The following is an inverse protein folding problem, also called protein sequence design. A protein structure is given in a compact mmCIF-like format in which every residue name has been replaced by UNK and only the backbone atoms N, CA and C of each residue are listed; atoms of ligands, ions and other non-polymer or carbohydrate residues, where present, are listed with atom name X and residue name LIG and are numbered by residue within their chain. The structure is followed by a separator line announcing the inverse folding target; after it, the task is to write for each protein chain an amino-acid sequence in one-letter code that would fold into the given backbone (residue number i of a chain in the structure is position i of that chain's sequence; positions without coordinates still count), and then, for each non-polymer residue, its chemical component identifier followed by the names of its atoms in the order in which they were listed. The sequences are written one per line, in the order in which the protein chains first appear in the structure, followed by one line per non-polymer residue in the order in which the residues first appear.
data_IF_169251757542
#
_entry.id   IF_169251757542
#
_cell.length_a   1.000
_cell.length_b   1.000
_cell.length_c   1.000
_cell.angle_alpha   90.00
_cell.angle_beta   90.00
_cell.angle_gamma   90.00
#
_symmetry.space_group_name_H-M   'P 1'
#
loop_
_entity.id
_entity.type
_entity.pdbx_description
1 polymer ?
#
# COMPACT_ATOMS: atom_id res chain seq x y z
N UNK A 1 -31.68 -32.92 12.68
CA UNK A 1 -31.04 -32.42 11.45
C UNK A 1 -30.57 -31.00 12.42
N UNK A 2 -29.04 -30.96 11.79
CA UNK A 2 -28.28 -29.76 12.10
C UNK A 2 -28.91 -28.23 11.37
N UNK A 3 -29.34 -27.15 11.67
CA UNK A 3 -29.39 -26.19 10.94
C UNK A 3 -28.74 -26.22 10.03
N UNK A 4 -29.10 -24.91 9.45
CA UNK A 4 -28.73 -24.34 8.39
C UNK A 4 -27.61 -23.48 9.29
N UNK A 5 -26.15 -23.79 8.50
CA UNK A 5 -25.44 -23.18 8.46
C UNK A 5 -24.73 -22.15 7.55
N UNK A 6 -24.24 -20.36 8.08
CA UNK A 6 -24.07 -19.29 7.53
C UNK A 6 -22.79 -18.66 7.25
N UNK A 7 -22.26 -18.44 6.37
CA UNK A 7 -20.96 -18.04 5.85
C UNK A 7 -20.91 -16.30 5.25
N UNK A 8 -20.05 -14.95 5.97
CA UNK A 8 -20.26 -14.39 5.45
C UNK A 8 -18.75 -14.31 4.33
N UNK A 9 -18.66 -13.61 2.86
CA UNK A 9 -18.39 -13.49 2.20
C UNK A 9 -18.16 -11.58 1.72
N UNK A 10 -16.56 -11.17 1.46
CA UNK A 10 -16.75 -9.70 1.41
C UNK A 10 -15.75 -9.87 -0.14
N UNK A 11 -16.21 -9.07 -1.18
CA UNK A 11 -15.70 -8.64 -2.22
C UNK A 11 -14.89 -7.58 -2.30
N UNK A 12 -13.74 -7.36 -2.35
CA UNK A 12 -13.54 -6.03 -2.81
C UNK A 12 -12.59 -5.60 -3.66
N UNK A 13 -13.03 -4.67 -4.67
CA UNK A 13 -12.36 -4.38 -5.75
C UNK A 13 -11.58 -2.99 -5.52
N UNK A 14 -9.87 -3.49 -5.81
CA UNK A 14 -9.05 -2.63 -5.78
C UNK A 14 -9.18 -1.21 -6.51
N UNK A 15 -9.00 0.04 -5.82
CA UNK A 15 -9.10 1.15 -6.57
C UNK A 15 -7.69 1.42 -7.14
N UNK A 16 -7.01 0.75 -7.02
CA UNK A 16 -5.48 1.36 -7.50
C UNK A 16 -4.81 0.39 -8.94
N UNK A 17 -5.63 -0.84 -9.36
CA UNK A 17 -5.55 -1.80 -10.28
C UNK A 17 -6.70 -1.29 -11.26
N UNK A 18 -6.83 -0.17 -11.27
CA UNK A 18 -8.26 0.07 -12.23
C UNK A 18 -7.75 0.37 -14.09
N UNK A 19 -8.16 -0.14 -15.02
CA UNK A 19 -7.46 0.00 -16.32
C UNK A 19 -7.80 1.70 -16.69
N UNK A 20 -6.80 2.19 -17.54
CA UNK A 20 -6.94 3.64 -17.86
C UNK A 20 -8.01 4.08 -18.90
N UNK A 21 -8.50 5.20 -17.93
CA UNK A 21 -10.00 5.73 -18.47
C UNK A 21 -10.93 5.25 -18.08
N UNK A 22 -10.80 4.27 -16.84
CA UNK A 22 -11.65 3.57 -16.38
C UNK A 22 -12.21 4.36 -15.06
N UNK A 23 -14.12 4.89 -14.51
CA UNK A 23 -13.77 4.93 -13.25
C UNK A 23 -13.93 4.39 -12.24
N UNK A 24 -13.18 4.14 -11.39
CA UNK A 24 -13.41 2.96 -10.17
C UNK A 24 -14.87 2.43 -10.07
N UNK A 25 -15.23 3.45 -9.68
CA UNK A 25 -16.82 3.67 -9.09
C UNK A 25 -18.28 2.61 -9.96
N UNK A 26 -17.59 2.85 -11.10
CA UNK A 26 -18.42 2.21 -12.53
C UNK A 26 -17.71 0.56 -12.36
N UNK A 27 -16.50 0.68 -12.25
CA UNK A 27 -15.91 -0.78 -11.91
C UNK A 27 -16.64 -1.57 -11.17
N UNK A 28 -16.38 -0.84 -9.82
CA UNK A 28 -17.14 -1.50 -8.83
C UNK A 28 -18.72 -2.09 -8.63
N UNK A 29 -19.68 -0.94 -9.19
CA UNK A 29 -20.68 -1.15 -9.95
C UNK A 29 -20.65 -2.37 -10.89
N UNK A 30 -19.97 -2.59 -11.60
CA UNK A 30 -19.62 -3.74 -12.70
C UNK A 30 -19.75 -4.42 -12.35
N UNK A 31 -18.94 -5.10 -10.82
CA UNK A 31 -18.23 -5.86 -10.71
C UNK A 31 -19.32 -6.57 -9.92
N UNK A 32 -20.29 -5.60 -8.87
CA UNK A 32 -21.53 -5.85 -8.11
C UNK A 32 -22.32 -6.51 -9.22
N UNK A 33 -22.71 -6.45 -10.46
CA UNK A 33 -23.71 -7.02 -11.19
C UNK A 33 -23.29 -8.36 -11.45
N UNK A 34 -22.16 -8.34 -12.01
CA UNK A 34 -21.52 -10.20 -12.41
C UNK A 34 -21.37 -10.87 -10.97
N UNK A 35 -21.45 -10.55 -9.56
CA UNK A 35 -21.73 -11.33 -7.99
C UNK A 35 -22.59 -11.74 -8.30
N UNK A 36 -23.98 -10.42 -8.64
CA UNK A 36 -25.48 -11.21 -8.85
C UNK A 36 -25.63 -12.09 -9.54
N UNK A 37 -25.03 -12.07 -10.83
CA UNK A 37 -25.32 -12.95 -12.31
C UNK A 37 -24.87 -14.23 -12.00
N UNK A 38 -23.78 -14.50 -11.60
CA UNK A 38 -22.79 -15.50 -11.82
C UNK A 38 -22.76 -16.33 -10.23
N UNK A 39 -22.89 -15.97 -8.92
CA UNK A 39 -22.51 -15.99 -7.51
C UNK A 39 -24.02 -16.58 -6.89
N UNK A 40 -24.85 -15.97 -7.54
CA UNK A 40 -26.54 -15.75 -6.74
C UNK A 40 -27.21 -16.78 -7.37
N UNK A 41 -26.97 -17.29 -8.50
CA UNK A 41 -27.86 -18.07 -9.30
C UNK A 41 -27.96 -19.46 -8.65
N UNK A 42 -28.96 -19.85 -8.08
CA UNK A 42 -29.48 -21.21 -7.34
C UNK A 42 -28.58 -21.21 -6.16
N UNK A 43 -28.37 -20.26 -5.61
CA UNK A 43 -27.82 -19.72 -3.70
C UNK A 43 -28.70 -19.37 -3.19
N UNK A 44 -29.34 -19.71 -1.71
CA UNK A 44 -29.72 -19.07 -0.58
C UNK A 44 -28.84 -18.22 -0.23
N UNK A 45 -28.87 -16.52 -0.84
CA UNK A 45 -27.85 -15.80 -0.22
C UNK A 45 -28.87 -14.31 -0.02
N UNK A 46 -28.14 -13.67 1.24
CA UNK A 46 -28.55 -11.81 1.14
C UNK A 46 -27.35 -11.13 0.49
N UNK A 47 -27.46 -10.09 -0.30
CA UNK A 47 -26.46 -9.32 -0.42
C UNK A 47 -26.25 -7.73 -0.09
N UNK A 48 -25.96 -6.80 0.45
CA UNK A 48 -25.53 -5.82 0.35
C UNK A 48 -24.05 -5.34 0.23
N UNK A 49 -23.99 -3.79 0.19
CA UNK A 49 -22.95 -3.13 -0.04
C UNK A 49 -22.82 -2.48 1.24
N UNK A 50 -21.56 -2.64 1.57
CA UNK A 50 -20.79 -2.09 2.88
C UNK A 50 -19.85 -1.34 3.18
N UNK A 51 -19.25 -0.30 3.14
CA UNK A 51 -18.07 0.48 3.12
C UNK A 51 -16.74 -0.01 1.85
N UNK A 52 -17.70 0.46 0.51
CA UNK A 52 -17.49 0.03 -0.97
C UNK A 52 -17.16 -1.47 -1.13
N UNK A 53 -17.55 -2.37 -0.26
CA UNK A 53 -17.99 -3.71 -0.84
C UNK A 53 -19.05 -4.54 -0.99
N UNK A 54 -18.96 -5.42 -2.05
CA UNK A 54 -20.06 -5.93 -1.86
C UNK A 54 -20.25 -7.44 -1.10
N UNK A 55 -21.28 -7.17 -0.71
CA UNK A 55 -21.22 -8.39 0.66
C UNK A 55 -21.99 -9.42 0.68
N UNK A 56 -21.72 -10.44 0.65
CA UNK A 56 -22.75 -11.69 0.71
C UNK A 56 -23.03 -12.64 1.74
N UNK A 57 -24.55 -12.79 2.30
CA UNK A 57 -24.03 -13.58 3.23
C UNK A 57 -24.86 -14.89 2.78
N UNK A 58 -24.31 -16.16 2.72
CA UNK A 58 -24.55 -17.70 1.77
C UNK A 58 -25.19 -18.43 3.09
N UNK A 59 -26.29 -18.89 2.54
CA UNK A 59 -26.46 -19.97 3.75
C UNK A 59 -26.21 -21.56 3.01
N UNK A 60 -25.26 -22.29 3.77
CA UNK A 60 -24.91 -23.62 3.30
C UNK A 60 -25.62 -24.64 4.30
N UNK A 61 -25.20 -25.75 3.43
CA UNK A 61 -26.18 -27.41 4.28
C UNK A 61 -25.10 -27.90 4.60
N UNK A 62 -23.68 -27.71 4.34
CA UNK A 62 -22.77 -28.50 5.34
C UNK A 62 -21.58 -27.49 5.12
N UNK A 63 -20.66 -27.91 6.00
CA UNK A 63 -19.08 -27.70 6.05
C UNK A 63 -18.59 -27.43 4.57
N UNK A 64 -18.77 -28.85 4.19
CA UNK A 64 -17.93 -29.43 2.93
C UNK A 64 -18.15 -28.22 1.80
N UNK A 65 -19.30 -27.27 1.92
CA UNK A 65 -19.69 -26.46 0.77
C UNK A 65 -18.68 -25.44 0.98
N UNK A 66 -17.97 -25.00 2.16
CA UNK A 66 -17.22 -23.88 1.98
C UNK A 66 -16.02 -23.54 1.06
N UNK A 67 -15.49 -25.15 1.12
CA UNK A 67 -14.73 -25.08 0.12
C UNK A 67 -14.71 -25.09 -1.26
N UNK A 68 -15.83 -25.34 -2.04
CA UNK A 68 -16.60 -25.39 -3.14
C UNK A 68 -17.04 -23.57 -3.41
N UNK A 69 -17.82 -23.40 -2.45
CA UNK A 69 -17.71 -22.02 -2.27
C UNK A 69 -16.18 -20.64 -2.76
N UNK A 70 -15.49 -21.07 -2.15
CA UNK A 70 -14.13 -20.38 -2.05
C UNK A 70 -13.71 -21.09 -3.23
N UNK A 71 -13.56 -21.72 -4.08
CA UNK A 71 -12.87 -22.65 -5.29
C UNK A 71 -13.69 -21.11 -6.92
N UNK A 72 -15.51 -21.06 -6.19
CA UNK A 72 -16.02 -20.45 -6.83
C UNK A 72 -16.04 -18.74 -7.05
N UNK A 73 -15.75 -18.63 -5.87
CA UNK A 73 -14.91 -17.26 -5.53
C UNK A 73 -14.15 -16.56 -6.29
N UNK A 74 -12.75 -17.76 -6.14
CA UNK A 74 -11.57 -18.00 -6.61
C UNK A 74 -11.49 -17.33 -8.49
N UNK A 75 -12.59 -18.47 -9.02
CA UNK A 75 -12.90 -18.40 -10.12
C UNK A 75 -13.06 -16.68 -10.93
N UNK A 76 -14.69 -16.73 -9.81
CA UNK A 76 -14.84 -15.14 -10.40
C UNK A 76 -13.81 -14.20 -10.58
N UNK A 77 -13.13 -14.17 -9.58
CA UNK A 77 -11.71 -13.17 -8.87
C UNK A 77 -11.11 -13.39 -10.43
N UNK A 78 -10.46 -14.23 -11.06
CA UNK A 78 -9.77 -14.28 -11.52
C UNK A 78 -10.67 -13.84 -13.52
N UNK A 79 -11.78 -14.55 -13.37
CA UNK A 79 -12.58 -13.98 -14.17
C UNK A 79 -12.44 -12.37 -14.20
N UNK A 80 -13.26 -11.98 -13.01
CA UNK A 80 -13.41 -10.32 -13.53
C UNK A 80 -11.89 -9.76 -13.70
N UNK A 81 -10.67 -10.29 -13.25
CA UNK A 81 -9.72 -9.96 -13.83
C UNK A 81 -9.51 -9.78 -15.10
N UNK A 82 -9.72 -10.86 -16.33
CA UNK A 82 -9.20 -11.17 -17.40
C UNK A 82 -10.51 -10.83 -18.33
N UNK A 83 -11.48 -10.36 -17.70
CA UNK A 83 -13.01 -9.78 -18.80
C UNK A 83 -12.67 -8.42 -18.45
N UNK A 84 -13.01 -7.95 -17.37
CA UNK A 84 -13.37 -6.81 -16.54
C UNK A 84 -11.83 -5.74 -16.77
N UNK A 85 -10.57 -6.35 -16.19
CA UNK A 85 -9.85 -5.62 -15.65
C UNK A 85 -9.84 -5.34 -14.37
N UNK A 86 -10.26 -5.93 -13.67
CA UNK A 86 -10.63 -5.83 -12.21
C UNK A 86 -10.35 -6.26 -11.26
N UNK A 87 -9.30 -5.74 -10.11
CA UNK A 87 -8.35 -6.64 -9.55
C UNK A 87 -9.19 -7.14 -8.09
N UNK A 88 -10.24 -7.90 -8.53
CA UNK A 88 -11.13 -8.76 -7.19
C UNK A 88 -10.54 -9.31 -6.17
N UNK A 89 -10.76 -9.18 -4.71
CA UNK A 89 -10.24 -10.12 -3.63
C UNK A 89 -11.59 -10.55 -3.19
N UNK A 90 -11.65 -11.86 -2.90
CA UNK A 90 -12.90 -12.50 -2.03
C UNK A 90 -12.46 -12.43 -1.07
N UNK A 91 -12.61 -12.44 0.21
CA UNK A 91 -12.46 -13.21 1.68
C UNK A 91 -13.82 -13.82 2.17
N UNK A 92 -13.38 -14.99 2.71
CA UNK A 92 -14.47 -15.91 2.86
C UNK A 92 -14.49 -16.13 4.47
N UNK A 93 -15.49 -15.59 4.58
CA UNK A 93 -15.45 -16.27 6.91
C UNK A 93 -15.45 -17.41 7.26
N UNK A 94 -15.59 -17.95 8.56
CA UNK A 94 -15.89 -18.67 9.19
C UNK A 94 -16.99 -19.01 9.10
N UNK A 95 -17.00 -19.81 9.21
CA UNK A 95 -18.90 -20.90 9.03
C UNK A 95 -19.07 -20.89 10.28
N UNK A 96 -20.41 -20.26 10.47
CA UNK A 96 -21.72 -19.92 11.67
C UNK A 96 -22.67 -21.14 11.30
N UNK A 97 -22.62 -21.54 13.08
CA UNK A 97 -24.27 -21.93 12.78
C UNK A 97 -25.30 -21.33 13.50
N UNK A 98 -25.20 -20.18 13.35
CA UNK A 98 -26.46 -19.57 13.71
C UNK A 98 -26.05 -17.62 13.39
N UNK A 99 -27.42 -17.56 12.61
CA UNK A 99 -27.27 -15.71 11.59
C UNK A 99 -26.81 -14.63 12.44
N UNK A 100 -27.11 -15.15 14.31
CA UNK A 100 -26.77 -13.94 15.10
C UNK A 100 -25.07 -13.67 15.35
N UNK A 101 -24.73 -15.03 14.69
CA UNK A 101 -22.95 -15.07 14.95
C UNK A 101 -22.57 -14.69 13.70
N UNK A 102 -23.01 -14.01 12.55
CA UNK A 102 -22.46 -13.52 11.22
C UNK A 102 -21.56 -12.68 11.66
N UNK A 103 -21.49 -11.55 12.23
CA UNK A 103 -20.21 -10.48 13.23
C UNK A 103 -19.22 -11.28 12.76
N UNK A 104 -19.55 -12.41 13.26
CA UNK A 104 -17.78 -13.41 13.59
C UNK A 104 -17.36 -13.32 12.49
N UNK A 105 -18.11 -14.58 11.04
CA UNK A 105 -18.04 -14.82 9.81
C UNK A 105 -17.31 -13.27 9.07
N UNK A 106 -18.17 -12.10 9.18
CA UNK A 106 -18.06 -10.87 8.83
C UNK A 106 -16.39 -10.21 8.97
N UNK A 107 -16.53 -10.54 10.64
CA UNK A 107 -15.00 -10.37 10.80
C UNK A 107 -13.59 -10.62 10.54
N UNK A 108 -13.78 -12.55 10.26
CA UNK A 108 -12.85 -13.51 9.34
C UNK A 108 -12.75 -12.77 7.75
N UNK A 109 -14.45 -12.72 7.47
CA UNK A 109 -14.03 -12.08 5.65
C UNK A 109 -13.19 -10.65 5.78
N UNK A 110 -13.41 -9.77 6.07
CA UNK A 110 -12.90 -8.65 6.40
C UNK A 110 -10.81 -9.02 6.89
N UNK A 111 -11.15 -9.85 7.42
CA UNK A 111 -9.32 -10.02 7.97
C UNK A 111 -8.82 -10.93 7.05
N UNK A 112 -9.27 -11.73 6.21
CA UNK A 112 -9.17 -12.30 5.28
C UNK A 112 -8.80 -11.67 3.71
N UNK A 113 -9.51 -10.44 3.69
CA UNK A 113 -9.76 -9.40 2.75
C UNK A 113 -8.39 -8.52 2.46
N UNK A 114 -8.01 -8.67 4.07
CA UNK A 114 -6.57 -7.70 4.53
C UNK A 114 -5.39 -8.50 3.95
N UNK A 115 -5.49 -9.62 3.98
CA UNK A 115 -4.27 -10.44 3.66
C UNK A 115 -4.31 -10.47 2.50
N UNK A 116 -4.92 -9.70 1.00
CA UNK A 116 -4.29 -9.78 -0.23
C UNK A 116 -2.93 -9.02 -0.46
N UNK A 117 -2.65 -8.36 0.46
CA UNK A 117 -1.60 -7.63 0.51
C UNK A 117 -0.37 -8.46 0.76
N UNK A 118 -0.52 -9.77 1.64
CA UNK A 118 0.50 -10.84 1.28
C UNK A 118 0.42 -12.06 0.40
N UNK A 119 -0.87 -12.16 -0.14
CA UNK A 119 -1.31 -13.11 -0.84
C UNK A 119 -1.01 -12.97 -2.50
N UNK A 120 -1.12 -11.56 -2.40
CA UNK A 120 -2.16 -11.09 -3.65
C UNK A 120 -3.52 -10.86 -4.10
N UNK A 121 -3.52 -10.10 -4.97
CA UNK A 121 -5.04 -9.62 -5.36
C UNK A 121 -5.55 -10.94 -6.49
N UNK A 122 -7.02 -10.40 -6.65
CA UNK A 122 -7.51 -11.57 -8.08
C UNK A 122 -7.71 -13.08 -7.65
N UNK A 123 -8.31 -13.09 -6.11
CA UNK A 123 -8.16 -14.29 -5.69
C UNK A 123 -9.78 -14.52 -4.67
N UNK A 124 -9.69 -15.46 -3.95
CA UNK A 124 -10.61 -15.81 -3.29
C UNK A 124 -9.46 -16.33 -1.86
N UNK A 125 -9.61 -15.75 -0.84
CA UNK A 125 -8.84 -15.78 0.79
C UNK A 125 -9.91 -16.36 1.55
N UNK A 126 -9.56 -17.82 2.21
CA UNK A 126 -10.54 -18.42 3.48
C UNK A 126 -9.59 -18.51 4.40
N UNK A 127 -10.37 -17.52 5.42
CA UNK A 127 -9.63 -17.38 6.84
C UNK A 127 -9.01 -18.29 7.34
N UNK A 128 -10.03 -19.29 7.28
CA UNK A 128 -9.65 -20.89 7.79
C UNK A 128 -8.39 -21.47 7.07
N UNK A 129 -8.22 -21.58 6.08
CA UNK A 129 -6.80 -21.54 5.74
C UNK A 129 -5.52 -20.88 5.80
N UNK A 130 -6.01 -19.69 6.32
CA UNK A 130 -4.86 -18.76 7.08
C UNK A 130 -3.91 -19.54 8.33
N UNK A 131 -3.45 -20.58 7.72
CA UNK A 131 -2.54 -20.99 8.32
C UNK A 131 -1.09 -19.92 8.70
N UNK A 132 -1.58 -19.28 10.29
CA UNK A 132 -0.48 -18.27 10.95
C UNK A 132 1.07 -19.54 10.40
N UNK A 133 1.79 -18.56 9.88
CA UNK A 133 2.93 -19.20 9.66
C UNK A 133 3.71 -18.95 10.92
N UNK A 134 3.30 -19.38 12.29
CA UNK A 134 3.65 -19.29 13.58
C UNK A 134 5.17 -20.43 13.78
N UNK A 135 5.53 -20.86 13.12
CA UNK A 135 6.98 -21.78 13.02
C UNK A 135 8.17 -20.71 12.75
N UNK A 136 7.47 -19.70 11.49
CA UNK A 136 8.88 -18.66 11.24
C UNK A 136 8.91 -17.74 12.98
N UNK A 137 9.57 -17.84 14.08
CA UNK A 137 9.59 -17.12 15.12
C UNK A 137 10.07 -16.11 14.44
N UNK A 138 9.44 -15.18 15.31
CA UNK A 138 9.06 -13.65 15.36
C UNK A 138 11.24 -13.42 14.63
N UNK A 139 10.68 -13.50 13.34
CA UNK A 139 12.18 -13.06 12.99
C UNK A 139 12.31 -11.47 13.23
N UNK A 140 13.37 -10.78 14.64
CA UNK A 140 13.31 -9.54 14.96
C UNK A 140 13.16 -9.01 13.66
N UNK A 141 12.34 -7.90 13.36
CA UNK A 141 12.06 -6.56 12.44
C UNK A 141 14.03 -6.03 12.63
N UNK A 142 14.80 -6.56 11.70
CA UNK A 142 15.72 -6.02 11.82
C UNK A 142 15.00 -4.83 11.41
N UNK A 143 15.88 -3.98 11.90
CA UNK A 143 15.56 -2.32 11.82
C UNK A 143 15.57 -1.99 10.25
N UNK A 144 14.71 -2.12 9.71
CA UNK A 144 14.73 -1.49 8.13
C UNK A 144 15.69 -0.16 7.84
N UNK A 145 16.97 -0.59 7.91
CA UNK A 145 17.60 0.59 7.45
C UNK A 145 18.00 0.85 6.26
N UNK A 146 16.74 1.92 5.70
CA UNK A 146 16.80 1.78 4.21
C UNK A 146 18.12 2.89 4.29
N UNK A 147 19.21 2.49 4.59
CA UNK A 147 20.14 3.49 4.49
C UNK A 147 20.56 3.48 2.62
N UNK A 148 20.72 2.81 2.37
CA UNK A 148 21.07 2.56 0.69
C UNK A 148 19.95 3.48 -0.34
N UNK A 149 19.00 2.79 -0.05
CA UNK A 149 17.68 3.86 -0.32
C UNK A 149 17.75 5.04 0.03
N UNK A 150 17.90 5.60 1.15
CA UNK A 150 18.17 7.26 1.27
C UNK A 150 19.50 7.65 0.81
N UNK A 151 20.59 7.19 0.85
CA UNK A 151 22.29 7.61 -0.11
C UNK A 151 21.62 7.82 -1.15
N UNK A 152 21.02 6.41 -2.08
CA UNK A 152 20.57 6.87 -3.32
C UNK A 152 19.55 7.81 -3.96
N UNK A 153 18.68 8.45 -2.55
CA UNK A 153 18.08 9.73 -2.76
C UNK A 153 18.56 11.19 -2.85
N UNK A 154 19.76 10.81 -1.88
CA UNK A 154 20.66 11.75 -1.84
C UNK A 154 22.00 12.39 -2.93
N UNK A 155 22.15 11.06 -3.19
CA UNK A 155 23.00 11.08 -4.63
C UNK A 155 21.97 11.90 -6.00
N UNK A 156 20.65 11.38 -6.03
CA UNK A 156 20.41 11.77 -7.03
C UNK A 156 20.14 10.67 -8.42
N UNK A 157 20.20 9.38 -7.80
CA UNK A 157 20.62 8.26 -8.88
C UNK A 157 18.89 7.27 -9.01
N UNK A 158 18.60 7.90 -10.17
CA UNK A 158 17.24 7.33 -10.32
C UNK A 158 17.37 5.71 -10.22
N UNK A 159 18.21 5.28 -11.17
CA UNK A 159 18.13 3.78 -11.54
C UNK A 159 18.77 2.86 -9.97
N UNK A 160 19.53 3.19 -9.24
CA UNK A 160 19.76 3.08 -7.88
C UNK A 160 18.20 2.87 -6.65
N UNK A 161 18.45 4.06 -7.11
CA UNK A 161 16.35 4.52 -6.51
C UNK A 161 15.40 3.35 -6.46
N UNK A 162 15.55 2.91 -8.09
CA UNK A 162 14.32 1.73 -8.03
C UNK A 162 14.43 0.58 -7.76
N UNK A 163 16.17 0.29 -7.99
CA UNK A 163 17.12 -1.28 -7.47
C UNK A 163 16.59 -1.31 -6.28
N UNK A 164 17.44 -0.09 -5.16
CA UNK A 164 16.47 -0.54 -3.62
C UNK A 164 15.66 0.03 -3.22
N UNK A 165 14.55 0.50 -4.09
CA UNK A 165 12.99 0.45 -3.54
C UNK A 165 12.17 -1.28 -4.09
N UNK A 166 12.83 -1.86 -5.14
CA UNK A 166 12.30 -3.12 -5.24
C UNK A 166 12.90 -4.13 -4.24
N UNK A 167 14.06 -3.87 -3.66
CA UNK A 167 14.76 -4.58 -2.82
C UNK A 167 13.88 -4.69 -1.49
N UNK A 168 13.67 -2.85 -0.69
CA UNK A 168 12.91 -2.77 0.53
C UNK A 168 11.53 -3.57 0.36
N UNK A 169 10.59 -3.60 -0.75
CA UNK A 169 9.25 -3.85 -1.28
C UNK A 169 9.61 -5.47 -0.52
N UNK A 170 10.38 -6.29 -1.48
CA UNK A 170 10.81 -7.67 -1.19
C UNK A 170 11.05 -8.18 -0.04
N UNK A 171 11.60 -7.48 0.91
CA UNK A 171 12.13 -7.94 2.15
C UNK A 171 10.77 -7.77 3.35
N UNK A 172 10.10 -6.49 2.86
CA UNK A 172 8.76 -6.28 3.42
C UNK A 172 8.31 -7.54 3.32
N UNK A 173 7.69 -8.07 2.30
CA UNK A 173 7.13 -9.24 1.96
C UNK A 173 7.34 -10.41 2.14
N UNK A 174 9.04 -10.50 2.64
CA UNK A 174 9.41 -11.97 2.62
C UNK A 174 9.61 -12.08 4.37
N UNK A 175 9.69 -11.00 4.94
CA UNK A 175 9.96 -11.02 6.41
C UNK A 175 8.44 -10.88 7.09
N UNK A 176 7.00 -10.63 6.43
CA UNK A 176 6.04 -9.65 7.14
C UNK A 176 5.39 -11.80 6.80
N UNK A 177 4.43 -12.50 7.93
CA UNK A 177 4.21 -13.60 8.22
C UNK A 177 2.86 -13.53 8.38
N UNK A 178 2.39 -12.42 9.35
CA UNK A 178 1.37 -11.85 9.37
C UNK A 178 0.98 -10.25 9.17
N UNK A 179 -0.81 -10.04 9.16
CA UNK A 179 -0.90 -8.63 8.07
C UNK A 179 -0.18 -7.59 9.57
N UNK A 180 -0.50 -7.85 10.71
CA UNK A 180 0.11 -7.00 11.64
C UNK A 180 1.60 -6.56 11.24
N UNK A 181 2.45 -7.34 10.99
CA UNK A 181 3.98 -7.42 10.94
C UNK A 181 3.93 -6.50 9.55
N UNK A 182 3.53 -7.05 8.48
CA UNK A 182 3.45 -6.30 7.35
C UNK A 182 3.10 -4.51 7.77
N UNK A 183 1.99 -4.70 9.02
CA UNK A 183 1.11 -3.45 8.82
C UNK A 183 2.78 -2.50 9.74
N UNK A 184 3.18 -3.42 10.53
CA UNK A 184 4.25 -2.19 11.43
C UNK A 184 5.37 -1.69 10.40
N UNK A 185 5.99 -3.24 9.80
CA UNK A 185 7.06 -2.87 8.98
C UNK A 185 6.52 -1.57 7.97
N UNK A 186 5.47 -1.54 7.19
CA UNK A 186 4.85 -0.46 6.44
C UNK A 186 5.24 0.56 7.37
N UNK A 187 4.83 0.70 8.61
CA UNK A 187 4.78 2.04 9.49
C UNK A 187 6.11 2.61 9.63
N UNK A 188 7.08 1.60 9.66
CA UNK A 188 8.60 2.06 9.61
C UNK A 188 9.03 1.97 8.64
N UNK A 189 9.04 1.67 7.39
CA UNK A 189 8.85 2.80 6.05
C UNK A 189 8.67 4.08 5.77
N UNK A 190 7.46 4.38 6.17
CA UNK A 190 6.90 5.78 6.20
C UNK A 190 7.53 6.67 7.00
N UNK A 191 7.49 5.95 8.41
CA UNK A 191 8.66 6.67 9.32
C UNK A 191 9.90 7.25 9.18
N UNK A 192 10.63 6.25 8.33
CA UNK A 192 11.71 6.30 7.77
C UNK A 192 11.98 7.55 6.69
N UNK A 193 10.94 7.49 6.02
CA UNK A 193 10.56 9.01 4.69
C UNK A 193 10.91 10.34 5.86
N UNK A 194 9.58 10.13 6.37
CA UNK A 194 9.53 11.27 7.43
C UNK A 194 10.91 11.81 8.10
N UNK A 195 11.86 10.63 9.00
CA UNK A 195 12.61 11.30 9.12
C UNK A 195 13.77 11.73 8.56
N UNK A 196 13.92 10.86 7.60
CA UNK A 196 15.16 11.33 6.42
C UNK A 196 14.40 13.00 5.93
N UNK A 197 13.27 13.16 5.87
CA UNK A 197 12.98 14.71 5.10
C UNK A 197 13.19 15.74 6.62
N UNK A 198 13.26 15.33 7.31
CA UNK A 198 13.05 15.92 8.42
C UNK A 198 14.33 16.38 8.91
N UNK A 199 15.28 15.47 9.09
CA UNK A 199 16.68 15.82 8.92
C UNK A 199 17.26 16.42 7.77
N UNK A 200 16.80 16.41 6.66
CA UNK A 200 17.08 17.57 5.36
C UNK A 200 16.64 18.30 5.28
N UNK A 201 15.55 19.69 6.57
CA UNK A 201 14.85 20.56 6.36
C UNK A 201 13.52 20.59 5.64
N UNK A 202 12.94 19.30 4.69
CA UNK A 202 12.07 19.37 4.34
C UNK A 202 10.23 19.22 4.96
N UNK A 203 9.48 19.47 4.58
CA UNK A 203 8.18 19.48 5.05
C UNK A 203 7.74 18.22 4.24
N UNK A 204 7.72 16.52 4.65
CA UNK A 204 7.30 15.73 4.31
C UNK A 204 5.65 15.86 3.63
N UNK A 205 5.22 16.46 4.33
CA UNK A 205 3.21 16.75 4.27
C UNK A 205 3.43 17.69 2.79
N UNK A 206 4.27 18.44 1.90
CA UNK A 206 4.50 19.24 0.84
C UNK A 206 4.35 17.90 -0.35
N UNK A 207 5.53 16.79 -0.28
CA UNK A 207 5.34 15.21 -0.59
C UNK A 207 4.56 14.84 -0.75
N UNK A 208 4.20 14.18 0.44
CA UNK A 208 3.03 13.01 0.67
C UNK A 208 2.01 13.66 0.24
N UNK A 209 1.54 14.62 0.48
CA UNK A 209 0.30 14.94 0.70
C UNK A 209 -0.06 14.78 2.20
N UNK A 210 -1.59 14.94 2.30
CA UNK A 210 -2.02 14.97 3.82
C UNK A 210 -1.77 13.34 4.23
N UNK A 211 -0.90 13.59 5.82
CA UNK A 211 -0.28 12.67 5.94
C UNK A 211 -1.48 11.64 6.89
N UNK A 212 -2.58 12.48 7.18
CA UNK A 212 -3.41 11.40 8.37
C UNK A 212 -3.66 9.73 7.76
N UNK A 213 -4.11 10.01 6.07
CA UNK A 213 -4.68 9.02 5.79
C UNK A 213 -3.47 8.23 5.20
N UNK A 214 -2.46 8.38 5.33
CA UNK A 214 -1.25 7.96 4.46
C UNK A 214 -0.93 6.73 4.92
N UNK A 215 -0.91 6.19 6.04
CA UNK A 215 -0.95 5.00 6.56
C UNK A 215 -2.18 4.04 6.26
N UNK A 216 -3.16 4.53 6.65
CA UNK A 216 -4.47 3.50 5.86
C UNK A 216 -4.37 3.42 4.23
N UNK A 217 -3.73 3.74 3.69
CA UNK A 217 -3.50 3.91 2.31
C UNK A 217 -2.48 2.99 1.77
N UNK A 218 -1.30 3.43 2.34
CA UNK A 218 0.28 2.32 2.33
C UNK A 218 -0.40 1.01 2.85
N UNK A 219 -0.89 1.09 3.97
CA UNK A 219 -0.66 -0.60 4.38
C UNK A 219 -1.76 -1.28 3.51
N UNK A 220 -2.90 -0.84 2.70
CA UNK A 220 -3.74 -1.40 2.25
C UNK A 220 -2.96 -2.16 0.37
N UNK A 221 -1.76 -1.09 0.34
CA UNK A 221 -1.15 -1.55 -1.17
C UNK A 221 -0.42 -2.98 -1.26
N UNK A 222 -0.88 -3.66 -2.41
CA UNK A 222 0.00 -4.55 -3.03
C UNK A 222 1.32 -4.90 -3.25
N UNK A 223 1.79 -5.46 -3.36
CA UNK A 223 3.33 -5.66 -3.73
C UNK A 223 3.87 -4.56 -4.70
N UNK A 224 3.43 -4.68 -5.76
CA UNK A 224 3.40 -3.76 -7.20
C UNK A 224 3.30 -2.60 -6.71
N UNK A 225 2.06 -1.97 -6.47
CA UNK A 225 1.64 -0.72 -5.37
C UNK A 225 2.39 -0.24 -4.89
N UNK A 226 2.97 -0.99 -3.74
CA UNK A 226 4.11 -0.82 -2.48
C UNK A 226 5.27 -0.29 -3.12
N UNK A 227 6.05 -1.42 -4.25
CA UNK A 227 7.19 -0.59 -5.00
C UNK A 227 7.67 0.37 -6.03
N UNK A 228 5.75 0.76 -6.18
CA UNK A 228 5.83 1.59 -6.73
C UNK A 228 5.39 3.17 -6.31
N UNK A 229 4.87 2.76 -4.36
CA UNK A 229 4.73 4.14 -3.83
C UNK A 229 6.05 4.62 -3.43
N UNK A 230 6.74 3.24 -2.85
CA UNK A 230 8.44 3.61 -2.48
C UNK A 230 9.56 4.69 -3.57
N UNK A 231 9.40 3.90 -5.09
CA UNK A 231 10.10 4.61 -5.97
C UNK A 231 9.51 6.36 -6.26
N UNK A 232 8.16 6.09 -6.22
CA UNK A 232 7.47 7.67 -6.31
C UNK A 232 7.78 8.82 -5.01
N UNK A 233 8.06 8.06 -3.75
CA UNK A 233 8.01 8.93 -2.95
C UNK A 233 9.64 9.25 -2.81
N UNK A 234 10.74 8.42 -3.01
CA UNK A 234 12.10 8.79 -3.29
C UNK A 234 12.61 9.34 -4.43
N UNK A 235 11.51 9.29 -5.74
CA UNK A 235 11.88 10.44 -6.63
C UNK A 235 11.33 12.00 -6.12
N UNK A 236 10.73 11.91 -5.66
CA UNK A 236 10.11 13.05 -5.05
C UNK A 236 11.07 14.04 -4.25
N UNK A 237 11.16 13.20 -3.48
CA UNK A 237 12.18 13.42 -2.02
C UNK A 237 13.23 14.04 -2.83
N UNK A 238 14.09 13.16 -3.91
CA UNK A 238 15.48 13.75 -4.26
C UNK A 238 15.33 14.17 -4.80
N UNK A 239 14.27 14.63 -6.16
CA UNK A 239 14.01 16.43 -6.70
C UNK A 239 13.73 17.29 -6.19
N UNK A 240 13.27 17.27 -5.09
CA UNK A 240 12.95 18.52 -3.59
C UNK A 240 14.53 18.92 -3.46
N UNK A 241 15.04 17.63 -2.76
CA UNK A 241 16.94 18.05 -2.65
C UNK A 241 17.40 18.91 -3.20
N UNK A 242 17.28 17.94 -4.62
CA UNK A 242 18.09 19.04 -5.73
C UNK A 242 17.56 20.38 -6.16
N UNK A 243 16.49 20.46 -6.06
CA UNK A 243 15.74 22.03 -5.69
C UNK A 243 16.55 22.77 -5.26
N UNK A 244 16.43 22.75 -3.86
CA UNK A 244 16.49 23.20 -2.37
C UNK A 244 18.06 23.61 -2.72
N UNK A 245 18.98 22.24 -2.75
CA UNK A 245 20.74 22.49 -3.09
C UNK A 245 20.72 23.81 -4.29
N UNK A 246 20.34 23.50 -5.47
CA UNK A 246 20.54 24.73 -6.86
C UNK A 246 20.23 25.91 -6.34
N UNK A 247 18.92 26.33 -5.24
CA UNK A 247 18.31 27.73 -4.95
C UNK A 247 19.25 28.39 -3.76
N UNK A 248 19.64 27.27 -2.54
CA UNK A 248 20.80 28.18 -2.23
C UNK A 248 22.49 28.32 -3.06
N UNK A 249 22.88 27.45 -3.66
CA UNK A 249 23.50 27.49 -4.85
C UNK A 249 23.90 28.75 -5.42
N UNK A 250 22.54 29.08 -6.45
CA UNK A 250 22.56 30.15 -6.78
C UNK A 250 22.34 31.54 -5.81
N UNK A 251 21.93 31.36 -4.68
CA UNK A 251 22.12 32.26 -3.40
C UNK A 251 23.13 32.70 -3.07
N UNK A 252 23.99 31.73 -2.72
CA UNK A 252 25.24 31.83 -2.40
C UNK A 252 26.58 32.53 -3.68
N UNK A 253 26.38 32.32 -5.10
CA UNK A 253 26.77 33.15 -6.23
C UNK A 253 26.39 34.49 -6.05
N UNK A 254 25.10 34.70 -5.92
CA UNK A 254 24.33 35.62 -5.78
C UNK A 254 24.89 37.19 -4.83
N UNK A 255 25.12 36.52 -3.71
CA UNK A 255 25.28 37.19 -2.76
C UNK A 255 26.73 37.72 -2.46
N UNK A 256 27.49 36.18 -3.03
CA UNK A 256 28.85 36.70 -3.63
C UNK A 256 29.58 38.12 -4.47
N UNK A 257 28.67 37.88 -5.58
CA UNK A 257 28.91 38.37 -6.27
C UNK A 257 28.34 39.98 -6.34
N UNK A 258 27.19 40.30 -5.47
CA UNK A 258 27.06 41.63 -5.03
C UNK A 258 27.97 41.99 -3.81
N UNK A 259 28.81 41.55 -3.53
CA UNK A 259 29.80 41.62 -2.18
C UNK A 259 31.01 42.09 -2.74
N UNK A 260 31.34 41.29 -4.21
CA UNK A 260 32.32 41.51 -4.89
C UNK A 260 31.94 42.64 -5.69
N UNK A 261 30.81 43.59 -6.20
CA UNK A 261 29.97 44.61 -7.07
C UNK A 261 30.39 46.11 -6.09
N UNK A 262 30.04 45.65 -3.97
CA UNK A 262 30.22 46.64 -3.76
C UNK A 262 31.18 47.05 -3.14
N UNK A 263 32.09 45.77 -3.17
CA UNK A 263 33.54 46.37 -2.42
C UNK A 263 34.35 46.23 -4.04
N UNK A 264 34.34 45.79 -4.83
CA UNK A 264 35.64 45.92 -5.93
C UNK A 264 36.72 47.09 -5.47
N UNK A 265 36.42 48.17 -5.00
CA UNK A 265 37.09 49.37 -4.72
C UNK A 265 38.24 49.33 -3.93
N UNK A 266 38.00 48.24 -2.91
CA UNK A 266 38.82 47.82 -1.93
C UNK A 266 40.33 47.26 -2.44
N UNK A 267 41.59 47.42 -1.71
CA UNK A 267 42.65 47.05 -2.68
C UNK A 267 42.58 46.08 -1.89
N UNK A 268 42.58 45.80 -0.77
CA UNK A 268 42.69 44.17 0.12
C UNK A 268 41.68 43.32 0.00
N UNK A 269 40.51 43.47 -0.86
CA UNK A 269 39.34 42.54 -0.58
C UNK A 269 40.39 41.23 -1.55
N UNK A 270 40.14 40.64 -0.09
CA UNK A 270 39.95 38.72 -0.87
C UNK A 270 39.45 38.02 -0.76
N UNK A 271 39.89 36.51 -1.32
CA UNK A 271 38.41 35.95 -1.29
C UNK A 271 37.70 35.29 0.06
N UNK A 272 38.87 34.99 1.12
CA UNK A 272 38.75 35.02 2.65
C UNK A 272 37.48 35.67 2.97
N UNK A 273 37.52 37.07 2.81
CA UNK A 273 37.29 38.37 3.20
C UNK A 273 35.50 37.93 2.61
N UNK A 274 35.37 37.49 1.50
CA UNK A 274 33.77 37.17 1.01
C UNK A 274 33.65 36.23 1.01
N UNK A 275 33.90 35.48 1.52
CA UNK A 275 33.97 33.74 2.56
C UNK A 275 33.41 34.32 4.27
N UNK A 276 34.09 35.39 4.10
CA UNK A 276 33.74 35.65 5.81
C UNK A 276 32.31 36.52 5.69
N UNK A 277 31.99 37.43 5.15
CA UNK A 277 30.82 37.86 4.78
C UNK A 277 29.49 36.98 4.27
N UNK A 278 29.62 35.90 3.97
CA UNK A 278 28.83 34.83 3.50
C UNK A 278 28.30 33.78 4.51
N UNK A 279 29.12 33.89 5.66
CA UNK A 279 29.06 32.91 6.58
C UNK A 279 29.27 31.74 6.50
#
# INVERSE_FOLDING_TARGET
MKGPLFCCIIFHTSENDVPDGMNPLLLSMSVEREIKQRLMENCNCQEFIYMGNTILIMELHSEDEIAQLTDKCDRFCRWAWRIMGAAVTAGVGTVCNNLYDISISYEGAREAVSYRVLYGTKRAINIAEIVPKESKKAVPLEETKMQELFRAIHVGDQEKIRKEAIKETEKLHKNAATISQYNLATMEIVSGFFKFCANNSMDFNEISGNVQNLYERVTQLDESSMTNWIINMSMAISEKLRSTRNSTSRRIITDAQNIVKDRYMEPDLSLDDVCADLG
#
